data_IF_255407207757
#
_entry.id   IF_255407207757
#
_cell.length_a   1.000
_cell.length_b   1.000
_cell.length_c   1.000
_cell.angle_alpha   90.00
_cell.angle_beta   90.00
_cell.angle_gamma   90.00
#
_symmetry.space_group_name_H-M   'P 1'
#
loop_
_entity.id
_entity.type
_entity.pdbx_description
1 polymer ?
#
# COMPACT_ATOMS: atom_id res chain seq x y z
N UNK A 1 4.43 25.72 0.97
CA UNK A 1 6.25 25.32 0.96
C UNK A 1 6.20 23.92 0.89
N UNK A 2 6.96 23.33 -0.13
CA UNK A 2 7.38 22.15 0.57
C UNK A 2 8.22 22.08 1.91
N UNK A 3 8.14 21.27 3.07
CA UNK A 3 9.53 20.81 3.78
C UNK A 3 10.20 20.41 3.09
N UNK A 4 11.58 21.38 3.22
CA UNK A 4 12.78 20.46 2.57
C UNK A 4 12.84 19.27 2.53
N UNK A 5 12.51 18.95 4.10
CA UNK A 5 13.13 17.33 4.76
C UNK A 5 12.21 16.26 4.28
N UNK A 6 10.84 16.58 3.56
CA UNK A 6 9.72 15.72 3.30
C UNK A 6 10.51 15.28 1.61
N UNK A 7 10.69 16.30 1.20
CA UNK A 7 11.32 15.99 -0.77
C UNK A 7 12.68 15.30 -0.31
N UNK A 8 13.32 15.22 0.89
CA UNK A 8 14.81 14.44 0.97
C UNK A 8 14.30 12.48 1.16
N UNK A 9 13.27 12.75 2.55
CA UNK A 9 12.89 11.02 2.49
C UNK A 9 12.32 10.89 1.63
N UNK A 10 10.66 11.78 0.89
CA UNK A 10 10.33 10.82 -0.55
C UNK A 10 11.36 10.30 -1.32
N UNK A 11 12.50 11.29 -1.99
CA UNK A 11 13.36 11.14 -2.70
C UNK A 11 14.20 9.61 -2.69
N UNK A 12 14.95 9.46 -1.10
CA UNK A 12 15.41 9.11 -0.68
C UNK A 12 15.34 7.39 -0.86
N UNK A 13 13.63 7.51 0.15
CA UNK A 13 12.77 6.36 -0.20
C UNK A 13 12.79 5.38 -1.44
N UNK A 14 12.66 6.57 -2.52
CA UNK A 14 11.86 6.08 -3.89
C UNK A 14 13.71 5.62 -4.29
N UNK A 15 15.18 6.17 -4.36
CA UNK A 15 16.22 5.74 -4.52
C UNK A 15 16.20 4.21 -3.78
N UNK A 16 16.26 4.38 -2.28
CA UNK A 16 16.10 3.00 -1.81
C UNK A 16 14.99 1.59 -2.58
N UNK A 17 14.06 1.93 -2.86
CA UNK A 17 13.08 1.13 -3.26
C UNK A 17 13.58 0.39 -4.72
N UNK A 18 13.97 2.10 -5.72
CA UNK A 18 14.33 1.28 -7.05
C UNK A 18 15.91 0.68 -6.83
N UNK A 19 16.37 0.33 -5.67
CA UNK A 19 17.29 -0.63 -5.92
C UNK A 19 19.06 -0.11 -6.25
N UNK A 20 19.11 1.47 -6.16
CA UNK A 20 20.35 2.08 -5.77
C UNK A 20 21.20 2.29 -4.89
N UNK A 21 20.79 1.39 -4.07
CA UNK A 21 21.48 1.05 -2.98
C UNK A 21 21.89 -0.41 -2.77
N UNK A 22 22.86 -0.94 -2.36
CA UNK A 22 22.96 -2.31 -2.27
C UNK A 22 22.94 -2.42 -0.77
N UNK A 23 22.57 -3.70 -0.44
CA UNK A 23 22.11 -4.16 1.09
C UNK A 23 23.68 -4.26 1.89
N UNK A 24 23.20 -3.31 3.17
CA UNK A 24 25.10 -3.97 3.70
C UNK A 24 25.75 -2.80 3.31
N UNK A 25 25.33 -1.67 2.12
CA UNK A 25 26.23 -0.41 1.77
C UNK A 25 26.06 0.40 2.44
N UNK A 26 27.09 0.81 2.89
CA UNK A 26 27.13 2.68 3.62
C UNK A 26 26.41 3.13 2.95
N UNK A 27 25.47 4.36 2.96
CA UNK A 27 24.70 5.34 2.38
C UNK A 27 25.85 6.74 2.73
N UNK A 28 25.31 7.45 1.35
CA UNK A 28 26.28 8.67 1.04
C UNK A 28 25.71 9.56 2.97
N UNK A 29 27.58 10.11 3.22
CA UNK A 29 27.42 10.94 4.56
C UNK A 29 26.21 12.17 4.48
N UNK A 30 25.75 12.08 5.68
CA UNK A 30 25.09 13.67 6.06
C UNK A 30 25.71 14.79 5.18
N UNK A 31 26.87 15.18 4.82
CA UNK A 31 27.28 16.19 4.21
C UNK A 31 27.52 16.06 2.59
N UNK A 32 27.57 14.81 2.02
CA UNK A 32 27.44 14.43 0.73
C UNK A 32 25.80 14.33 0.46
N UNK A 33 25.10 14.26 1.32
CA UNK A 33 23.74 14.52 1.27
C UNK A 33 23.06 16.10 1.60
N UNK A 34 23.63 16.55 1.94
CA UNK A 34 23.73 18.16 2.25
C UNK A 34 23.94 18.76 0.96
N UNK A 35 24.84 17.83 0.08
CA UNK A 35 25.91 18.83 -1.34
C UNK A 35 24.75 18.48 -2.28
N UNK A 36 24.31 16.93 -2.24
CA UNK A 36 23.23 16.62 -3.28
C UNK A 36 21.79 17.23 -3.50
N UNK A 37 20.88 17.34 -2.05
CA UNK A 37 20.07 17.88 -1.76
C UNK A 37 19.94 19.66 -1.74
N UNK A 38 20.98 20.29 -1.76
CA UNK A 38 21.01 21.73 -1.36
C UNK A 38 20.32 21.87 -0.37
N UNK A 39 20.77 21.25 0.76
CA UNK A 39 19.59 21.67 2.40
C UNK A 39 20.60 21.35 3.64
N UNK A 40 20.39 22.11 4.95
CA UNK A 40 20.76 22.39 5.93
C UNK A 40 21.15 21.04 6.41
N UNK A 41 22.31 20.87 7.48
CA UNK A 41 22.38 19.41 8.50
C UNK A 41 21.34 18.93 8.90
N UNK A 42 20.59 20.22 9.56
CA UNK A 42 19.46 19.72 10.34
C UNK A 42 18.11 19.20 9.87
N UNK A 43 18.38 19.37 8.12
CA UNK A 43 16.83 18.88 7.31
C UNK A 43 17.50 17.64 6.77
N UNK A 44 19.03 17.60 6.07
CA UNK A 44 19.03 16.07 6.37
C UNK A 44 18.88 14.97 7.95
N UNK A 45 19.05 15.37 8.70
CA UNK A 45 19.19 14.80 9.93
C UNK A 45 17.65 14.48 10.06
N UNK A 46 16.88 14.91 9.97
CA UNK A 46 15.46 15.14 10.00
C UNK A 46 14.74 14.02 9.56
N UNK A 47 15.60 14.30 7.77
CA UNK A 47 14.83 12.56 7.25
C UNK A 47 15.10 11.68 7.17
N UNK A 48 17.05 11.79 7.60
CA UNK A 48 17.35 10.18 8.29
C UNK A 48 16.58 9.75 9.41
N UNK A 49 17.03 10.88 10.59
CA UNK A 49 15.22 10.25 11.81
C UNK A 49 14.30 9.59 11.07
N UNK A 50 13.70 10.04 10.01
CA UNK A 50 12.16 8.95 9.54
C UNK A 50 12.43 7.90 8.83
N UNK A 51 13.58 8.07 8.01
CA UNK A 51 13.83 6.68 7.44
C UNK A 51 14.24 5.68 8.35
N UNK A 52 15.22 5.87 9.52
CA UNK A 52 15.77 5.20 10.02
C UNK A 52 14.07 4.80 11.62
N UNK A 53 13.09 5.44 11.25
CA UNK A 53 11.67 5.50 12.18
C UNK A 53 10.84 4.24 11.17
N UNK A 54 11.09 4.67 9.87
CA UNK A 54 10.73 3.62 8.90
C UNK A 54 10.91 2.55 8.38
N UNK A 55 12.37 2.38 9.07
CA UNK A 55 12.91 0.66 9.14
C UNK A 55 13.64 0.96 7.92
N UNK A 56 14.17 1.28 6.92
CA UNK A 56 14.76 1.15 5.71
C UNK A 56 16.27 1.34 6.07
N UNK A 57 16.62 2.54 6.64
CA UNK A 57 17.95 2.32 6.94
C UNK A 57 18.12 2.53 9.11
N UNK A 58 19.69 2.64 8.90
CA UNK A 58 20.22 2.17 10.39
C UNK A 58 21.54 3.25 10.64
N UNK A 59 21.64 3.52 11.84
CA UNK A 59 22.70 4.51 12.01
C UNK A 59 23.65 3.15 12.75
N UNK A 60 25.42 3.41 12.47
CA UNK A 60 26.07 3.25 13.60
C UNK A 60 27.01 4.38 13.69
N UNK A 61 26.98 4.47 15.13
CA UNK A 61 27.96 5.71 15.88
C UNK A 61 29.49 5.81 15.20
N UNK A 62 29.77 6.80 14.91
CA UNK A 62 30.88 6.56 14.53
C UNK A 62 31.42 5.78 12.75
N UNK A 63 30.79 5.12 12.46
CA UNK A 63 30.79 4.10 11.00
C UNK A 63 30.03 4.79 10.33
N UNK A 64 28.40 5.51 10.30
CA UNK A 64 27.54 5.84 9.52
C UNK A 64 26.23 5.51 8.94
N UNK A 65 25.78 5.25 8.00
CA UNK A 65 24.59 4.90 7.48
C UNK A 65 24.23 4.22 6.84
N UNK A 66 23.80 3.09 6.97
CA UNK A 66 23.52 1.74 6.09
C UNK A 66 21.98 1.50 6.13
N UNK A 67 21.87 0.60 5.11
CA UNK A 67 20.46 0.08 3.90
C UNK A 67 20.20 -1.39 4.92
N UNK A 68 19.24 -1.42 5.65
CA UNK A 68 18.53 -2.15 6.35
C UNK A 68 18.33 -3.71 5.15
N UNK A 69 17.76 -4.55 5.34
CA UNK A 69 16.90 -5.24 4.95
C UNK A 69 15.90 -5.11 5.41
N UNK A 70 15.29 -4.90 4.41
CA UNK A 70 13.63 -4.26 4.54
C UNK A 70 12.56 -4.91 3.82
N UNK A 71 13.14 -5.36 2.93
CA UNK A 71 12.52 -6.58 1.98
C UNK A 71 12.42 -7.93 2.21
N UNK A 72 11.66 -8.69 2.62
CA UNK A 72 11.57 -10.24 2.65
C UNK A 72 10.69 -11.25 1.25
N UNK A 73 11.30 -11.55 1.02
CA UNK A 73 10.78 -12.53 -0.34
C UNK A 73 9.41 -12.96 -0.14
N UNK A 74 8.39 -13.02 -0.78
CA UNK A 74 7.23 -13.49 -0.62
C UNK A 74 6.68 -12.92 0.51
N UNK A 75 6.08 -11.81 0.95
CA UNK A 75 6.04 -11.43 2.25
C UNK A 75 5.19 -9.80 1.84
N UNK A 76 3.87 -9.44 2.25
CA UNK A 76 3.26 -8.14 1.75
C UNK A 76 3.85 -7.01 2.61
N UNK A 77 4.27 -6.29 2.07
CA UNK A 77 4.67 -4.98 3.32
C UNK A 77 2.90 -4.08 3.65
N UNK A 78 2.60 -3.56 4.91
CA UNK A 78 1.42 -3.16 5.16
C UNK A 78 1.64 -1.76 5.52
N UNK A 79 2.92 -1.42 5.54
CA UNK A 79 3.13 0.13 5.18
C UNK A 79 2.95 0.20 3.72
N UNK A 80 3.16 -0.05 2.79
CA UNK A 80 2.98 0.23 1.20
C UNK A 80 1.54 0.67 0.79
N UNK A 81 1.04 1.30 -0.16
CA UNK A 81 0.40 1.89 -0.36
C UNK A 81 0.13 1.93 -1.82
N UNK A 82 1.12 1.26 -2.56
CA UNK A 82 1.51 1.28 -4.09
C UNK A 82 0.19 0.15 -4.48
N UNK A 83 -0.38 -0.29 -3.94
CA UNK A 83 -0.81 -1.80 -4.17
C UNK A 83 -0.02 -3.19 -4.17
N UNK A 84 -1.00 -3.95 -3.98
CA UNK A 84 -0.37 -5.28 -4.68
C UNK A 84 0.30 -5.76 -5.38
N UNK A 85 0.39 -5.07 -6.40
CA UNK A 85 0.87 -5.48 -8.08
C UNK A 85 2.72 -5.27 -7.82
N UNK A 86 2.84 -3.87 -6.91
CA UNK A 86 4.13 -3.44 -6.59
C UNK A 86 4.97 -4.02 -5.63
N UNK A 87 4.57 -5.02 -5.26
CA UNK A 87 4.39 -5.51 -3.76
C UNK A 87 5.43 -7.14 -4.83
N UNK A 88 4.85 -7.55 -5.59
CA UNK A 88 5.82 -8.49 -6.70
C UNK A 88 5.72 -8.26 -7.86
N UNK A 89 6.79 -7.21 -7.98
CA UNK A 89 7.20 -6.34 -9.70
C UNK A 89 7.83 -7.79 -10.79
N UNK A 90 8.10 -8.97 -10.41
CA UNK A 90 8.63 -9.46 -10.97
C UNK A 90 7.76 -11.05 -11.06
N UNK A 91 7.27 -11.31 -10.76
CA UNK A 91 5.37 -11.75 -10.65
C UNK A 91 4.44 -11.53 -11.28
N UNK A 92 3.99 -13.08 -12.26
CA UNK A 92 2.58 -12.28 -12.63
C UNK A 92 0.97 -12.65 -12.07
N UNK A 93 0.93 -10.92 -11.72
CA UNK A 93 -0.31 -11.22 -10.75
C UNK A 93 -1.42 -10.64 -12.09
N UNK A 94 -2.58 -11.17 -11.45
CA UNK A 94 -3.77 -10.97 -12.28
C UNK A 94 -4.93 -10.97 -11.48
N UNK A 95 -6.02 -10.36 -12.02
CA UNK A 95 -7.72 -9.79 -11.41
C UNK A 95 -8.57 -10.69 -11.95
N UNK A 96 -9.30 -11.63 -11.06
CA UNK A 96 -10.48 -11.73 -11.75
C UNK A 96 -12.00 -10.94 -10.89
N UNK A 97 -12.56 -10.24 -11.76
CA UNK A 97 -13.32 -9.23 -11.25
C UNK A 97 -14.44 -10.07 -11.12
N UNK A 98 -15.49 -10.32 -9.57
CA UNK A 98 -16.37 -10.93 -9.19
C UNK A 98 -17.75 -10.17 -9.91
N UNK A 99 -17.22 -8.69 -9.01
CA UNK A 99 -18.72 -7.54 -8.96
C UNK A 99 -17.97 -5.82 -9.50
N UNK A 100 -18.58 -5.36 -10.18
CA UNK A 100 -18.03 -3.87 -10.25
C UNK A 100 -19.15 -3.16 -10.35
N UNK A 101 -19.95 -2.68 -9.79
CA UNK A 101 -20.98 -1.70 -9.68
C UNK A 101 -20.78 0.01 -8.81
N UNK A 102 -21.92 0.65 -9.39
CA UNK A 102 -21.84 1.49 -8.76
C UNK A 102 -23.24 1.95 -7.93
N UNK A 103 -23.11 2.22 -6.57
CA UNK A 103 -24.04 2.11 -5.60
C UNK A 103 -24.31 3.45 -4.65
N UNK A 104 -25.12 3.49 -4.02
CA UNK A 104 -25.56 4.87 -3.16
C UNK A 104 -24.83 4.18 -1.78
N UNK A 105 -24.01 5.84 -0.96
CA UNK A 105 -24.27 5.52 0.13
C UNK A 105 -24.95 4.85 0.95
N UNK A 106 -25.41 4.30 2.21
CA UNK A 106 -25.76 4.02 2.82
C UNK A 106 -25.76 5.31 4.23
N UNK A 107 -26.02 4.92 5.87
CA UNK A 107 -25.66 5.90 6.40
C UNK A 107 -24.13 5.53 7.27
N UNK A 108 -24.37 4.01 7.39
CA UNK A 108 -22.87 3.22 7.73
C UNK A 108 -21.82 3.58 6.68
N UNK A 109 -21.92 3.17 5.64
CA UNK A 109 -20.80 3.47 4.06
C UNK A 109 -20.57 5.11 4.69
N UNK A 110 -21.35 5.83 4.05
CA UNK A 110 -20.92 7.29 4.45
C UNK A 110 -20.06 7.61 5.47
N UNK A 111 -20.95 7.35 7.12
CA UNK A 111 -19.93 7.34 7.83
C UNK A 111 -18.36 7.26 7.89
N UNK A 112 -17.96 6.01 7.80
CA UNK A 112 -16.59 5.55 6.80
C UNK A 112 -16.40 5.68 6.09
N UNK A 113 -16.94 6.87 4.82
CA UNK A 113 -16.02 7.32 4.29
C UNK A 113 -16.02 8.53 3.94
N UNK A 114 -16.33 8.89 5.13
CA UNK A 114 -16.51 10.42 5.46
C UNK A 114 -17.12 11.29 4.60
N UNK A 115 -17.96 10.79 4.12
CA UNK A 115 -18.80 11.46 2.53
C UNK A 115 -20.52 11.66 2.89
N UNK A 116 -21.35 12.29 2.20
CA UNK A 116 -22.66 12.29 2.35
C UNK A 116 -23.08 10.93 1.64
N UNK A 117 -24.62 10.82 2.48
CA UNK A 117 -25.23 9.86 2.27
C UNK A 117 -26.03 9.93 0.80
N UNK A 118 -26.01 8.96 0.12
CA UNK A 118 -25.82 9.22 -1.06
C UNK A 118 -25.41 9.31 -2.27
N UNK A 119 -23.89 9.67 -1.84
CA UNK A 119 -22.92 9.79 -2.32
C UNK A 119 -22.85 8.26 -3.18
N UNK A 120 -22.40 8.24 -4.38
CA UNK A 120 -21.82 7.27 -5.32
C UNK A 120 -20.56 6.67 -5.29
N UNK A 121 -20.59 5.60 -4.68
CA UNK A 121 -19.48 4.87 -4.81
C UNK A 121 -19.33 3.66 -5.52
N UNK A 122 -17.96 2.83 -6.32
CA UNK A 122 -17.64 1.91 -7.12
C UNK A 122 -17.62 1.31 -5.84
N UNK A 123 -18.31 -0.16 -6.14
CA UNK A 123 -18.19 -1.07 -5.18
C UNK A 123 -17.83 -2.69 -6.01
N UNK A 124 -16.37 -2.82 -5.77
CA UNK A 124 -15.49 -3.66 -6.53
C UNK A 124 -14.84 -4.56 -5.80
N UNK A 125 -15.56 -6.10 -5.97
CA UNK A 125 -15.05 -7.00 -5.59
C UNK A 125 -14.41 -8.00 -6.78
N UNK A 126 -13.02 -8.63 -6.88
CA UNK A 126 -12.27 -9.39 -7.54
C UNK A 126 -11.68 -10.11 -6.35
N UNK A 127 -11.25 -11.62 -6.79
CA UNK A 127 -9.67 -12.09 -6.49
C UNK A 127 -8.13 -12.26 -7.25
N UNK A 128 -7.70 -12.00 -6.41
CA UNK A 128 -6.22 -11.87 -7.08
C UNK A 128 -5.54 -13.07 -6.74
N UNK A 129 -5.01 -12.82 -8.09
CA UNK A 129 -3.66 -14.18 -8.40
C UNK A 129 -2.49 -13.85 -8.86
N UNK A 130 -1.33 -14.50 -8.20
CA UNK A 130 0.15 -14.76 -7.85
C UNK A 130 0.37 -15.82 -8.44
N UNK A 131 1.51 -15.72 -9.58
CA UNK A 131 1.56 -16.52 -10.29
C UNK A 131 0.43 -18.21 -10.50
N UNK A 132 -0.91 -17.97 -10.93
CA UNK A 132 -1.65 -18.47 -10.97
C UNK A 132 -2.56 -18.98 -9.93
N UNK A 133 -1.94 -18.90 -8.78
CA UNK A 133 -2.81 -19.09 -7.41
C UNK A 133 -3.16 -18.02 -6.70
N UNK A 134 -4.47 -18.19 -6.29
CA UNK A 134 -5.21 -16.79 -5.63
C UNK A 134 -4.59 -16.86 -3.83
N UNK A 135 -4.41 -15.40 -3.79
CA UNK A 135 -3.77 -14.74 -2.89
C UNK A 135 -4.45 -14.27 -2.34
N UNK A 136 -5.24 -13.44 -2.79
CA UNK A 136 -6.50 -12.29 -1.83
C UNK A 136 -7.81 -12.29 -2.37
N UNK A 137 -8.81 -12.33 -1.89
CA UNK A 137 -10.74 -11.57 -2.32
C UNK A 137 -10.09 -10.38 -1.59
N UNK A 138 -10.34 -9.27 -2.60
CA UNK A 138 -10.12 -7.74 -2.45
C UNK A 138 -11.90 -7.41 -2.49
N UNK A 139 -12.65 -6.78 -1.57
CA UNK A 139 -13.60 -6.01 -1.61
C UNK A 139 -13.30 -4.60 -1.15
N UNK A 140 -13.58 -3.79 -2.28
CA UNK A 140 -13.32 -2.36 -2.25
C UNK A 140 -14.18 -1.08 -2.59
N UNK A 141 -14.49 -0.03 -1.94
CA UNK A 141 -15.68 1.20 -1.99
C UNK A 141 -14.65 2.34 -2.06
N UNK A 142 -14.99 2.76 -3.19
CA UNK A 142 -13.65 4.03 -3.78
C UNK A 142 -14.50 4.74 -4.04
N UNK A 143 -14.66 6.52 -3.44
CA UNK A 143 -15.61 7.42 -3.44
C UNK A 143 -15.38 7.77 -5.35
N UNK A 144 -16.57 8.25 -5.72
CA UNK A 144 -16.80 8.26 -7.42
C UNK A 144 -16.75 9.58 -7.43
N UNK A 145 -16.85 10.69 -6.44
CA UNK A 145 -16.58 12.18 -6.55
C UNK A 145 -14.90 12.71 -6.85
N UNK A 146 -13.98 11.13 -5.98
CA UNK A 146 -12.45 11.18 -6.81
C UNK A 146 -12.11 10.76 -7.23
N UNK A 147 -12.43 9.11 -7.29
CA UNK A 147 -11.97 8.18 -8.35
C UNK A 147 -13.12 8.75 -9.89
N UNK A 148 -12.98 9.11 -10.49
CA UNK A 148 -14.59 8.80 -11.32
C UNK A 148 -14.74 8.18 -12.28
N UNK A 149 -13.62 6.96 -13.08
CA UNK A 149 -14.17 6.03 -13.63
C UNK A 149 -13.05 4.73 -13.02
N UNK A 150 -13.88 3.53 -12.71
CA UNK A 150 -13.57 2.42 -12.68
C UNK A 150 -14.19 1.25 -13.64
N UNK A 151 -13.44 1.39 -15.12
CA UNK A 151 -13.87 0.40 -15.62
C UNK A 151 -13.82 -1.03 -15.75
N UNK A 152 -14.07 -1.91 -16.51
CA UNK A 152 -13.78 -3.29 -16.32
C UNK A 152 -11.69 -3.58 -16.72
N UNK A 153 -11.35 -2.65 -17.15
CA UNK A 153 -9.74 -2.91 -17.56
C UNK A 153 -9.37 -2.24 -16.71
N UNK A 154 -9.64 -1.34 -16.15
CA UNK A 154 -9.13 -0.78 -14.76
C UNK A 154 -9.71 -1.67 -13.23
N UNK A 155 -10.35 -1.88 -13.49
CA UNK A 155 -10.65 -3.30 -12.28
C UNK A 155 -9.73 -4.19 -12.21
N UNK A 156 -9.33 -4.56 -13.65
CA UNK A 156 -8.77 -5.85 -13.54
C UNK A 156 -7.59 -5.47 -13.48
N UNK A 157 -6.63 -4.22 -13.68
CA UNK A 157 -5.18 -3.61 -13.35
C UNK A 157 -5.12 -3.61 -11.98
N UNK A 158 -3.77 -2.52 -12.23
CA UNK A 158 -3.83 -1.78 -10.99
C UNK A 158 -4.20 -0.83 -10.47
N UNK A 159 -4.98 -1.07 -9.64
CA UNK A 159 -6.21 0.53 -9.24
C UNK A 159 -5.34 1.63 -8.88
N UNK A 160 -4.20 0.92 -7.67
CA UNK A 160 -3.69 1.79 -6.95
C UNK A 160 -2.39 2.53 -7.97
N UNK A 161 -1.73 1.95 -8.83
CA UNK A 161 -1.09 2.24 -10.11
C UNK A 161 -1.78 3.91 -10.92
N UNK A 162 -3.15 3.27 -11.61
CA UNK A 162 -4.24 4.31 -11.70
C UNK A 162 -4.22 5.87 -11.27
N UNK A 163 -4.33 5.42 -10.22
CA UNK A 163 -4.70 6.83 -9.26
C UNK A 163 -3.40 7.37 -8.75
N UNK A 164 -1.90 6.99 -9.37
CA UNK A 164 -1.08 7.54 -9.06
C UNK A 164 -0.78 7.89 -10.13
N UNK A 165 -0.54 7.05 -11.23
CA UNK A 165 0.01 7.24 -12.59
C UNK A 165 -1.24 7.99 -13.47
N UNK A 166 -2.33 8.27 -13.58
CA UNK A 166 -3.37 8.52 -14.22
C UNK A 166 -3.92 9.84 -13.81
N UNK A 167 -4.53 9.82 -12.32
CA UNK A 167 -5.50 10.43 -11.71
C UNK A 167 -4.47 11.35 -11.18
N UNK A 168 -3.52 11.17 -10.92
CA UNK A 168 -2.25 12.20 -10.07
C UNK A 168 -2.41 12.57 -8.73
N UNK A 169 -3.34 11.46 -8.34
CA UNK A 169 -3.42 11.32 -7.13
C UNK A 169 -2.64 11.47 -5.52
N UNK A 170 -2.44 12.20 -4.77
CA UNK A 170 -1.54 11.70 -3.69
C UNK A 170 -1.98 10.78 -2.54
N UNK A 171 -1.48 9.58 -2.40
CA UNK A 171 -1.93 9.08 -1.65
C UNK A 171 -1.24 9.15 -0.34
N UNK A 172 -2.10 9.42 1.12
CA UNK A 172 -1.54 9.42 2.15
C UNK A 172 -1.47 9.04 2.94
N UNK A 173 -2.54 8.55 3.80
CA UNK A 173 -2.03 7.11 4.79
C UNK A 173 -3.24 6.61 4.47
N UNK A 174 -3.29 5.46 5.67
CA UNK A 174 -3.81 4.61 5.36
C UNK A 174 -4.22 4.03 7.36
N UNK A 175 -5.20 3.82 7.68
CA UNK A 175 -5.22 2.87 8.73
C UNK A 175 -5.85 1.43 8.76
N UNK A 176 -5.00 0.40 9.03
CA UNK A 176 -4.91 -0.99 9.09
C UNK A 176 -5.59 -1.39 10.56
N UNK A 177 -6.83 -1.96 10.19
CA UNK A 177 -7.12 -3.24 11.26
C UNK A 177 -7.07 -4.27 10.69
N UNK A 178 -5.89 -5.94 11.36
CA UNK A 178 -6.01 -6.54 11.15
C UNK A 178 -6.93 -7.78 12.07
N UNK A 179 -7.78 -8.66 11.63
CA UNK A 179 -8.20 -9.97 12.31
C UNK A 179 -7.95 -10.93 11.84
N UNK A 180 -8.27 -12.11 12.38
CA UNK A 180 -9.16 -13.39 11.61
C UNK A 180 -10.26 -13.90 11.89
N UNK A 181 -10.32 -14.80 10.48
CA UNK A 181 -11.79 -15.61 10.30
C UNK A 181 -11.67 -16.72 10.28
N UNK A 182 -12.76 -17.42 10.23
CA UNK A 182 -12.75 -18.87 9.32
C UNK A 182 -13.50 -18.67 7.85
N UNK A 183 -12.86 -19.20 7.36
CA UNK A 183 -13.48 -18.94 5.48
C UNK A 183 -15.04 -19.71 5.46
N UNK A 184 -15.78 -19.30 4.76
CA UNK A 184 -17.06 -19.48 4.66
C UNK A 184 -16.92 -20.47 3.44
N UNK A 185 -18.15 -21.36 2.64
CA UNK A 185 -17.84 -21.98 1.30
C UNK A 185 -17.29 -21.35 0.59
N UNK A 186 -18.21 -20.10 0.20
CA UNK A 186 -17.59 -19.12 -1.01
C UNK A 186 -16.83 -18.62 -1.03
N UNK A 187 -16.34 -17.96 0.00
CA UNK A 187 -14.61 -17.70 0.65
C UNK A 187 -13.56 -18.68 0.18
N UNK A 188 -13.66 -19.48 0.50
CA UNK A 188 -12.87 -20.69 0.36
C UNK A 188 -12.33 -21.16 -0.59
N UNK A 189 -13.78 -21.48 -1.52
CA UNK A 189 -13.77 -22.02 -3.03
C UNK A 189 -12.81 -21.07 -3.80
N UNK A 190 -13.24 -19.40 -3.88
CA UNK A 190 -12.51 -18.54 -4.08
C UNK A 190 -10.70 -18.42 -3.50
N UNK A 191 -10.46 -19.00 -2.86
CA UNK A 191 -8.90 -19.28 -2.63
C UNK A 191 -8.51 -20.54 -2.60
N UNK A 192 -8.93 -21.43 -3.56
CA UNK A 192 -8.69 -22.90 -3.36
C UNK A 192 -7.79 -23.61 -2.15
N UNK A 193 -8.98 -23.07 -1.07
CA UNK A 193 -9.19 -23.47 0.37
C UNK A 193 -10.18 -24.24 0.48
N UNK A 194 -10.18 -24.81 2.42
CA UNK A 194 -11.45 -25.75 2.52
C UNK A 194 -12.49 -24.41 3.70
N UNK A 195 -13.76 -24.72 3.60
CA UNK A 195 -14.39 -23.72 4.55
C UNK A 195 -14.30 -24.32 5.94
N UNK A 196 -14.37 -23.33 6.52
CA UNK A 196 -13.43 -23.17 7.99
C UNK A 196 -12.46 -23.02 7.96
N UNK A 197 -11.30 -22.80 6.90
CA UNK A 197 -9.63 -22.57 6.90
C UNK A 197 -9.60 -21.06 7.67
N UNK A 198 -8.70 -21.02 8.31
CA UNK A 198 -8.40 -19.57 8.57
C UNK A 198 -8.03 -18.56 7.57
N UNK A 199 -8.21 -17.56 7.57
CA UNK A 199 -7.85 -16.19 6.62
C UNK A 199 -7.42 -15.18 7.67
N UNK A 200 -6.35 -14.19 7.07
CA UNK A 200 -6.19 -13.26 7.76
C UNK A 200 -7.19 -11.89 6.90
N UNK A 201 -7.69 -11.40 7.85
CA UNK A 201 -8.14 -9.90 7.17
C UNK A 201 -7.29 -8.30 7.61
N UNK A 202 -7.68 -7.82 6.63
CA UNK A 202 -7.30 -6.67 6.83
C UNK A 202 -8.01 -5.75 6.11
N UNK A 203 -8.75 -4.85 7.19
CA UNK A 203 -9.70 -4.26 6.85
C UNK A 203 -9.08 -2.65 6.46
N UNK A 204 -8.56 -1.68 5.40
CA UNK A 204 -8.02 -0.68 5.08
C UNK A 204 -8.81 0.30 4.83
N UNK A 205 -8.55 1.75 5.65
CA UNK A 205 -9.30 3.01 5.13
C UNK A 205 -8.13 4.11 4.60
N UNK A 206 -8.21 4.30 3.73
CA UNK A 206 -7.40 4.78 2.80
C UNK A 206 -6.92 6.25 2.33
N UNK A 207 -6.69 7.11 2.54
CA UNK A 207 -7.05 8.53 2.66
C UNK A 207 -5.75 9.36 1.61
N UNK A 208 -6.00 10.12 1.14
CA UNK A 208 -5.36 11.32 0.25
C UNK A 208 -4.48 11.95 1.15
N UNK A 209 -3.00 12.38 1.20
CA UNK A 209 -2.57 13.67 1.57
C UNK A 209 -3.28 14.63 2.32
N UNK A 210 -4.63 15.17 1.79
CA UNK A 210 -5.66 16.56 1.98
C UNK A 210 -6.35 15.45 3.26
N UNK A 211 -6.32 14.19 3.72
CA UNK A 211 -7.42 13.80 4.64
C UNK A 211 -8.87 13.31 4.20
N UNK A 212 -8.82 13.29 2.97
CA UNK A 212 -9.88 12.75 2.47
C UNK A 212 -10.25 10.88 1.81
N UNK A 213 -11.20 10.59 2.56
CA UNK A 213 -11.18 9.14 2.01
C UNK A 213 -11.40 8.90 1.05
N UNK A 214 -10.57 8.18 0.16
CA UNK A 214 -10.99 7.37 -1.09
C UNK A 214 -11.03 6.27 -1.26
N UNK A 215 -10.84 5.42 -0.33
CA UNK A 215 -11.05 3.96 -0.41
C UNK A 215 -11.02 3.46 0.96
N UNK A 216 -12.03 2.27 0.47
CA UNK A 216 -12.25 1.80 2.10
C UNK A 216 -11.98 0.01 1.47
N UNK A 217 -11.19 -0.79 2.07
CA UNK A 217 -11.22 -2.45 1.58
C UNK A 217 -10.99 -3.08 2.88
N UNK A 218 -11.74 -4.72 2.21
CA UNK A 218 -11.89 -5.64 3.19
C UNK A 218 -10.83 -6.75 2.34
N UNK A 219 -9.79 -6.79 2.88
CA UNK A 219 -8.81 -7.68 2.01
C UNK A 219 -8.52 -9.41 3.06
N UNK A 220 -9.47 -10.42 2.10
CA UNK A 220 -9.12 -11.62 2.52
C UNK A 220 -8.16 -12.61 2.06
N UNK A 221 -6.93 -12.78 2.71
CA UNK A 221 -5.39 -13.40 2.58
C UNK A 221 -5.53 -15.19 2.70
N UNK A 222 -5.42 -16.16 1.39
CA UNK A 222 -4.84 -17.43 1.59
C UNK A 222 -4.25 -17.03 2.51
N UNK A 223 -4.04 -18.04 3.54
CA UNK A 223 -3.02 -18.06 4.87
C UNK A 223 -1.97 -19.07 4.82
N UNK A 224 -2.21 -19.77 3.43
CA UNK A 224 -1.00 -20.74 2.98
C UNK A 224 0.09 -19.82 2.46
N UNK A 225 -0.42 -18.94 1.44
CA UNK A 225 0.42 -18.27 0.94
C UNK A 225 0.77 -16.76 0.93
N UNK A 226 -0.22 -16.22 1.83
CA UNK A 226 0.07 -14.80 1.81
C UNK A 226 1.40 -14.71 3.45
N UNK A 227 1.70 -13.83 3.36
CA UNK A 227 2.30 -13.41 4.40
C UNK A 227 2.59 -11.83 4.77
N UNK A 228 2.14 -11.45 6.05
CA UNK A 228 2.04 -9.93 6.06
C UNK A 228 3.65 -9.12 6.71
N UNK A 229 4.35 -8.40 6.49
CA UNK A 229 5.37 -7.41 7.04
C UNK A 229 5.17 -6.20 7.34
N UNK A 230 5.48 -6.10 8.48
CA UNK A 230 5.33 -4.91 9.29
C UNK A 230 6.44 -4.53 9.82
N UNK A 231 7.24 -3.36 9.22
CA UNK A 231 8.71 -2.79 9.76
C UNK A 231 8.38 -1.90 10.74
N UNK A 232 9.38 -2.27 11.67
CA UNK A 232 8.96 -1.37 13.24
C UNK A 232 10.44 -1.12 13.58
#
# INVERSE_FOLDING_TARGET
MVVKYRMVVEQMEKEILDGKYTLNTKLPTEEELMKKFDVSRNTIRKAINILVEQGYIYQVQGSGIFLREFTRPGCISMRDMGGLTKVFPNDEMKSKVLKLELIEADEKLAKRMKCQVKTKIYNLKRVRYLNGQPIVIEESFFNKDIIPIINKEIANGSIYEYIVEDLKLNIGFADKIISCEKLNDDDARLLDLQPGDPTLIVESTVFLKAGAVFDLSIEKYNYTSAKLLTLT
#
